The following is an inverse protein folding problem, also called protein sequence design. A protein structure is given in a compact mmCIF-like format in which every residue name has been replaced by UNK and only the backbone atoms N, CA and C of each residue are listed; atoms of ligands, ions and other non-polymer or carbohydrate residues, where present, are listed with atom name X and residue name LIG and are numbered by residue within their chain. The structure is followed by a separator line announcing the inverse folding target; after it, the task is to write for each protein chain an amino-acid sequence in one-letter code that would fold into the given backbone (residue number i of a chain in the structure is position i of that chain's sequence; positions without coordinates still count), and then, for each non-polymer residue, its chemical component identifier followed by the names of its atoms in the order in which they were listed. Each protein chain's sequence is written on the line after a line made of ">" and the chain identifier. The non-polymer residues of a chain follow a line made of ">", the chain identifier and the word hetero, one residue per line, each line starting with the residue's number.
data_IF_865737447850
#
_entry.id   IF_865737447850
#
_cell.length_a   1.000
_cell.length_b   1.000
_cell.length_c   1.000
_cell.angle_alpha   90.00
_cell.angle_beta   90.00
_cell.angle_gamma   90.00
#
_symmetry.space_group_name_H-M   'P 1'
#
loop_
_entity.id
_entity.type
_entity.pdbx_description
1 polymer ?
#
# COMPACT_ATOMS: atom_id res chain seq x y z
N UNK A 1 -33.59 5.05 -0.51
CA UNK A 1 -33.01 6.23 -0.43
C UNK A 1 -31.44 5.42 -0.85
N UNK A 2 -30.91 6.67 -1.86
CA UNK A 2 -29.35 6.61 -2.65
C UNK A 2 -28.68 5.73 -1.55
N UNK A 3 -28.08 4.94 -1.58
CA UNK A 3 -26.83 4.48 -0.89
C UNK A 3 -25.68 6.28 -0.83
N UNK A 4 -25.76 6.48 0.54
CA UNK A 4 -24.77 7.56 1.28
C UNK A 4 -23.62 7.04 0.18
N UNK A 5 -22.89 7.92 -0.88
CA UNK A 5 -21.77 8.29 -1.57
C UNK A 5 -20.49 7.99 -0.26
N UNK A 6 -19.45 6.91 -0.47
CA UNK A 6 -17.91 7.18 0.60
C UNK A 6 -17.68 8.62 -0.32
N UNK A 7 -17.08 9.25 0.98
CA UNK A 7 -16.63 10.70 0.44
C UNK A 7 -14.85 11.08 1.49
N UNK A 8 -13.98 10.06 1.45
CA UNK A 8 -13.13 10.25 2.20
C UNK A 8 -13.14 11.67 3.17
N UNK A 9 -12.67 12.23 1.76
CA UNK A 9 -12.24 14.21 2.55
C UNK A 9 -13.13 14.25 3.03
N UNK A 10 -14.93 14.92 2.68
CA UNK A 10 -15.73 14.90 3.43
C UNK A 10 -16.13 14.22 4.93
N UNK A 11 -15.58 12.89 4.82
CA UNK A 11 -15.63 11.95 6.37
C UNK A 11 -14.62 12.50 7.35
N UNK A 12 -13.40 13.44 6.83
CA UNK A 12 -12.13 13.57 7.74
C UNK A 12 -11.11 12.48 7.26
N UNK A 13 -11.44 11.66 6.59
CA UNK A 13 -10.63 10.88 6.15
C UNK A 13 -9.29 11.53 5.36
N UNK A 14 -8.36 11.53 6.06
CA UNK A 14 -6.87 11.98 5.07
C UNK A 14 -6.06 10.78 4.54
N UNK A 15 -6.07 9.84 5.50
CA UNK A 15 -5.00 8.83 4.83
C UNK A 15 -5.52 8.03 3.37
N UNK A 16 -4.15 7.20 3.08
CA UNK A 16 -5.18 6.72 1.60
C UNK A 16 -6.38 5.83 2.05
N UNK A 17 -7.44 5.95 1.37
CA UNK A 17 -8.36 5.29 1.53
C UNK A 17 -8.74 3.79 0.53
N UNK A 18 -7.97 3.58 -0.22
CA UNK A 18 -7.43 2.69 -0.57
C UNK A 18 -6.25 1.98 -1.04
N UNK A 19 -5.66 1.02 -1.29
CA UNK A 19 -4.53 0.35 -1.98
C UNK A 19 -4.68 -0.57 -2.82
N UNK A 20 -3.98 0.02 -4.05
CA UNK A 20 -4.61 -0.95 -5.71
C UNK A 20 -3.51 -1.81 -5.67
N UNK A 21 -4.03 -2.75 -6.51
CA UNK A 21 -3.20 -4.44 -6.52
C UNK A 21 -3.43 -4.81 -7.43
N UNK A 22 -2.84 -4.59 -9.04
CA UNK A 22 -2.41 -5.64 -10.16
C UNK A 22 -2.98 -6.82 -10.22
N UNK A 23 -3.15 -7.75 -10.47
CA UNK A 23 -3.38 -9.14 -10.85
C UNK A 23 -3.07 -9.54 -11.91
N UNK A 24 -3.14 -10.83 -12.35
CA UNK A 24 -2.95 -11.71 -13.25
C UNK A 24 -4.29 -12.34 -13.22
N UNK A 25 -5.23 -13.16 -12.00
CA UNK A 25 -6.64 -13.33 -12.13
C UNK A 25 -7.03 -13.74 -10.80
N UNK A 26 -7.91 -13.52 -10.30
CA UNK A 26 -8.97 -13.36 -8.70
C UNK A 26 -8.52 -14.30 -8.00
N UNK A 27 -8.31 -15.67 -8.79
CA UNK A 27 -8.19 -16.86 -7.67
C UNK A 27 -7.88 -16.44 -6.40
N UNK A 28 -6.80 -15.91 -6.20
CA UNK A 28 -6.56 -16.14 -4.65
C UNK A 28 -6.94 -15.07 -3.74
N UNK A 29 -8.18 -14.24 -4.31
CA UNK A 29 -8.67 -13.28 -3.68
C UNK A 29 -9.86 -13.66 -2.82
N UNK A 30 -10.21 -14.74 -3.60
CA UNK A 30 -11.67 -15.60 -2.61
C UNK A 30 -10.87 -16.12 -1.11
N UNK A 31 -9.55 -16.50 -0.91
CA UNK A 31 -8.53 -17.13 -0.04
C UNK A 31 -8.71 -15.67 1.27
N UNK A 32 -8.14 -14.87 0.79
CA UNK A 32 -8.00 -13.37 1.39
C UNK A 32 -9.55 -13.35 2.33
N UNK A 33 -10.35 -13.53 0.96
CA UNK A 33 -12.22 -13.19 2.17
C UNK A 33 -12.70 -14.21 2.98
N UNK A 34 -12.47 -15.71 2.62
CA UNK A 34 -12.75 -16.33 3.67
C UNK A 34 -11.81 -16.55 4.63
N UNK A 35 -10.92 -16.50 4.86
CA UNK A 35 -9.67 -16.33 6.05
C UNK A 35 -9.41 -15.07 6.71
N UNK A 36 -9.64 -14.40 5.54
CA UNK A 36 -9.34 -12.73 6.51
C UNK A 36 -10.44 -12.28 6.97
N UNK A 37 -11.77 -12.71 6.47
CA UNK A 37 -13.11 -11.61 7.35
C UNK A 37 -13.39 -10.40 6.79
N UNK A 38 -12.82 -10.23 5.41
CA UNK A 38 -13.37 -8.98 4.58
C UNK A 38 -14.29 -9.44 3.83
N UNK A 39 -15.09 -8.17 3.36
CA UNK A 39 -16.15 -8.70 2.15
C UNK A 39 -16.17 -7.99 0.98
N UNK A 40 -16.45 -8.45 0.41
CA UNK A 40 -16.50 -7.68 -1.56
C UNK A 40 -17.62 -6.53 -1.75
N UNK A 41 -17.09 -5.12 -1.59
CA UNK A 41 -18.22 -4.61 -1.67
C UNK A 41 -18.47 -3.92 -3.07
N UNK A 42 -17.60 -4.94 -3.75
CA UNK A 42 -17.77 -4.00 -5.69
C UNK A 42 -16.98 -5.05 -6.22
N UNK A 43 -17.75 -5.66 -7.83
CA UNK A 43 -16.44 -6.30 -8.61
C UNK A 43 -17.63 -5.93 -9.76
N UNK A 44 -16.68 -6.02 -11.34
CA UNK A 44 -17.27 -5.71 -12.28
C UNK A 44 -15.92 -5.25 -13.04
N UNK A 45 -16.38 -4.34 -14.73
CA UNK A 45 -15.62 -3.74 -15.00
C UNK A 45 -15.19 -2.68 -14.62
N UNK A 46 -14.48 -2.01 -14.48
CA UNK A 46 -13.70 -0.85 -14.30
C UNK A 46 -13.62 0.32 -15.10
N UNK A 47 -14.16 1.50 -14.89
CA UNK A 47 -14.40 2.73 -15.83
C UNK A 47 -13.52 2.69 -16.97
N UNK A 48 -14.52 3.06 -18.19
CA UNK A 48 -13.89 3.17 -19.60
C UNK A 48 -12.68 4.08 -19.31
N UNK A 49 -12.32 5.07 -18.79
CA UNK A 49 -11.90 6.13 -18.41
C UNK A 49 -10.44 6.07 -17.85
N UNK A 50 -10.16 4.49 -17.32
CA UNK A 50 -9.46 4.58 -16.39
C UNK A 50 -7.90 4.03 -16.92
N UNK A 51 -8.12 3.17 -18.73
CA UNK A 51 -6.73 2.95 -19.18
C UNK A 51 -6.09 4.02 -19.68
N UNK A 52 -6.62 5.54 -20.19
CA UNK A 52 -6.25 6.46 -20.47
C UNK A 52 -5.66 7.23 -18.96
N UNK A 53 -6.51 7.40 -17.74
CA UNK A 53 -5.80 7.85 -16.90
C UNK A 53 -4.20 7.20 -16.25
N UNK A 54 -4.44 5.82 -16.62
CA UNK A 54 -3.04 5.06 -16.58
C UNK A 54 -2.08 5.70 -17.91
N UNK A 55 -2.41 5.77 -18.80
CA UNK A 55 -1.93 5.76 -19.62
C UNK A 55 -1.43 4.27 -20.77
N UNK A 56 -2.53 3.97 -20.72
CA UNK A 56 -2.51 2.60 -21.48
C UNK A 56 -3.18 2.56 -22.83
N UNK A 57 -3.05 1.83 -23.87
CA UNK A 57 -3.57 1.67 -24.61
C UNK A 57 -5.32 1.72 -25.01
N UNK A 58 -6.00 2.07 -25.51
CA UNK A 58 -7.41 2.10 -25.32
C UNK A 58 -7.96 0.73 -25.53
N UNK A 59 -7.03 -0.19 -26.00
CA UNK A 59 -7.74 -1.53 -25.68
C UNK A 59 -7.27 -2.28 -24.58
N UNK A 60 -6.84 -1.84 -23.69
CA UNK A 60 -6.60 -2.54 -22.16
C UNK A 60 -8.07 -2.63 -21.37
N UNK A 61 -7.91 -3.74 -21.13
CA UNK A 61 -9.50 -4.37 -20.56
C UNK A 61 -9.44 -4.44 -18.73
N UNK A 62 -10.50 -3.54 -17.94
CA UNK A 62 -10.00 -3.32 -16.56
C UNK A 62 -11.34 -4.33 -16.03
N UNK A 63 -10.44 -5.11 -15.13
CA UNK A 63 -12.00 -5.45 -14.24
C UNK A 63 -11.23 -5.43 -12.70
N UNK A 64 -12.44 -4.94 -12.10
CA UNK A 64 -12.15 -5.11 -10.73
C UNK A 64 -12.55 -5.70 -9.33
N UNK A 65 -11.96 -6.29 -9.00
CA UNK A 65 -13.02 -6.23 -7.25
C UNK A 65 -12.40 -5.49 -6.13
N UNK A 66 -13.37 -5.14 -5.41
CA UNK A 66 -13.21 -4.16 -4.17
C UNK A 66 -13.39 -4.83 -3.17
N UNK A 67 -12.73 -4.94 -1.90
CA UNK A 67 -12.87 -5.87 -0.74
C UNK A 67 -12.52 -4.41 0.50
N UNK A 68 -13.43 -4.53 1.76
CA UNK A 68 -13.22 -3.84 2.61
C UNK A 68 -13.77 -4.78 3.71
N UNK A 69 -13.46 -3.99 5.09
CA UNK A 69 -14.06 -4.83 6.36
C UNK A 69 -15.29 -3.95 6.86
N UNK A 70 -16.40 -4.60 6.86
CA UNK A 70 -17.49 -3.88 7.05
C UNK A 70 -17.50 -2.81 8.22
N UNK A 71 -16.62 -3.23 9.73
CA UNK A 71 -16.67 -2.08 10.28
C UNK A 71 -15.59 -0.86 10.76
N UNK A 72 -14.98 -0.86 9.40
CA UNK A 72 -13.84 -0.20 8.71
C UNK A 72 -14.07 0.87 7.75
N UNK A 73 -13.95 2.36 7.59
CA UNK A 73 -14.94 3.28 6.59
C UNK A 73 -14.06 3.32 5.67
N UNK A 74 -12.63 2.94 5.90
CA UNK A 74 -11.77 3.18 4.61
C UNK A 74 -10.45 2.18 4.76
N UNK A 75 -9.35 2.07 3.64
CA UNK A 75 -8.76 1.34 3.82
C UNK A 75 -9.02 -0.28 2.84
N UNK A 76 -9.27 0.43 1.95
CA UNK A 76 -9.87 -1.18 0.93
C UNK A 76 -8.97 -1.74 0.25
N UNK A 77 -8.89 -2.68 -0.22
CA UNK A 77 -7.87 -3.76 -1.09
C UNK A 77 -8.78 -3.74 -2.70
N UNK A 78 -8.44 -2.89 -3.25
CA UNK A 78 -8.73 -3.14 -4.63
C UNK A 78 -7.81 -3.82 -5.42
N UNK A 79 -8.27 -5.47 -6.34
CA UNK A 79 -7.73 -5.99 -6.88
C UNK A 79 -8.29 -5.64 -8.37
N UNK A 80 -7.07 -5.60 -8.88
CA UNK A 80 -7.47 -4.66 -10.66
C UNK A 80 -6.66 -5.86 -11.60
N UNK A 81 -7.49 -6.63 -12.56
CA UNK A 81 -6.90 -7.59 -13.70
C UNK A 81 -7.04 -6.57 -14.93
N UNK A 82 -5.92 -6.13 -15.31
CA UNK A 82 -5.89 -5.54 -16.92
C UNK A 82 -5.08 -6.79 -17.66
N UNK A 83 -5.49 -6.77 -18.94
CA UNK A 83 -5.85 -7.49 -19.51
C UNK A 83 -5.41 -7.18 -21.53
N UNK A 84 -5.42 -7.52 -22.04
CA UNK A 84 -4.94 -7.00 -23.54
C UNK A 84 -3.43 -5.98 -23.60
N UNK A 85 -2.70 -6.72 -22.69
CA UNK A 85 -1.71 -5.19 -22.48
C UNK A 85 -0.50 -6.04 -21.56
N UNK A 86 0.59 -5.91 -22.91
CA UNK A 86 2.33 -6.29 -21.68
C UNK A 86 2.06 -6.49 -20.76
N UNK A 87 2.32 -7.11 -19.12
CA UNK A 87 3.05 -6.78 -17.86
C UNK A 87 3.94 -8.00 -17.36
N UNK A 88 4.48 -7.30 -16.35
CA UNK A 88 6.03 -7.62 -15.77
C UNK A 88 5.99 -7.63 -14.22
N UNK A 89 6.22 -8.23 -13.45
CA UNK A 89 6.01 -8.12 -12.17
C UNK A 89 6.51 -6.74 -11.07
N UNK A 90 5.68 -6.14 -10.67
CA UNK A 90 6.52 -5.01 -10.23
C UNK A 90 7.33 -5.10 -9.43
N UNK A 91 7.24 -6.35 -8.45
CA UNK A 91 8.41 -6.63 -7.35
C UNK A 91 8.20 -8.22 -7.52
N UNK A 92 8.96 -9.08 -8.57
CA UNK A 92 8.80 -10.48 -8.54
C UNK A 92 9.18 -11.35 -7.33
N UNK A 93 8.54 -12.66 -7.55
CA UNK A 93 8.74 -13.02 -5.77
C UNK A 93 10.06 -13.44 -5.83
N UNK A 94 11.28 -13.89 -5.97
CA UNK A 94 12.59 -13.60 -5.62
C UNK A 94 13.57 -12.05 -5.50
N UNK A 95 12.39 -10.63 -5.00
CA UNK A 95 12.96 -9.44 -5.39
C UNK A 95 13.25 -9.98 -3.37
N UNK A 96 14.54 -9.37 -3.02
CA UNK A 96 15.03 -9.42 -1.58
C UNK A 96 14.00 -8.14 -1.13
N UNK A 97 14.02 -8.13 0.59
CA UNK A 97 13.63 -7.44 1.28
C UNK A 97 14.28 -5.72 0.98
N UNK A 98 15.63 -5.56 0.96
CA UNK A 98 16.35 -4.51 0.82
C UNK A 98 16.64 -3.73 -0.57
N UNK A 99 15.73 -4.80 -1.53
CA UNK A 99 15.87 -4.19 -2.96
C UNK A 99 14.79 -2.97 -3.09
N UNK A 100 15.13 -2.18 -3.13
CA UNK A 100 14.27 -0.61 -3.74
C UNK A 100 13.08 -0.36 -4.98
N UNK A 101 12.66 0.38 -4.74
CA UNK A 101 11.46 0.89 -5.82
C UNK A 101 9.76 0.03 -5.26
N UNK A 102 8.84 0.83 -5.56
CA UNK A 102 7.39 0.42 -5.92
C UNK A 102 7.08 0.13 -4.29
N UNK A 103 5.28 -0.34 -4.17
CA UNK A 103 5.05 -0.59 -2.74
C UNK A 103 5.60 -2.21 -2.36
N UNK A 104 6.04 -2.53 -1.16
CA UNK A 104 7.09 -3.36 -0.57
C UNK A 104 5.28 -4.48 0.20
N UNK A 105 4.74 -3.37 0.72
CA UNK A 105 4.28 -4.22 2.08
C UNK A 105 2.93 -3.60 2.15
N UNK A 106 1.63 -4.17 2.21
CA UNK A 106 0.55 -3.69 2.61
C UNK A 106 0.26 -4.31 4.06
N UNK A 107 -0.04 -3.42 5.13
CA UNK A 107 0.13 -3.75 6.45
C UNK A 107 -1.43 -3.43 6.65
N UNK A 108 -2.17 -4.73 7.88
CA UNK A 108 -3.08 -5.12 8.51
C UNK A 108 -2.97 -5.50 10.20
N UNK A 109 -3.92 -5.65 10.76
CA UNK A 109 -3.63 -6.39 12.00
C UNK A 109 -4.78 -7.30 12.77
N UNK A 110 -4.42 -7.77 13.45
CA UNK A 110 -5.09 -9.02 13.80
C UNK A 110 -5.10 -8.80 15.22
N UNK A 111 -5.98 -9.81 15.92
CA UNK A 111 -5.61 -10.40 17.16
C UNK A 111 -4.81 -11.40 17.61
N UNK A 112 -4.86 -12.12 16.48
CA UNK A 112 -3.81 -13.32 16.68
C UNK A 112 -2.86 -13.95 15.32
N UNK A 113 -1.73 -13.50 15.32
CA UNK A 113 -1.27 -13.29 13.75
C UNK A 113 -0.95 -14.46 13.19
N UNK A 114 -0.27 -15.86 14.01
CA UNK A 114 -0.13 -16.93 13.82
C UNK A 114 -1.33 -17.75 13.36
N UNK A 115 -2.30 -17.45 14.26
CA UNK A 115 -3.56 -18.48 13.83
C UNK A 115 -4.06 -18.01 12.31
N UNK A 116 -3.59 -17.04 12.17
CA UNK A 116 -4.47 -16.13 10.87
C UNK A 116 -3.63 -16.34 9.75
N UNK A 117 -2.03 -16.79 9.80
CA UNK A 117 -0.85 -17.14 8.83
C UNK A 117 -1.35 -18.34 8.35
N UNK A 118 -1.91 -19.07 9.58
CA UNK A 118 -1.82 -20.80 8.83
C UNK A 118 -3.06 -20.66 8.22
N UNK A 119 -3.99 -20.33 8.29
CA UNK A 119 -5.20 -20.09 7.78
C UNK A 119 -4.90 -19.23 6.16
N UNK A 120 -4.49 -18.19 6.40
CA UNK A 120 -4.27 -18.02 4.71
C UNK A 120 -3.04 -18.64 4.27
N UNK A 121 -2.31 -19.40 4.61
CA UNK A 121 -1.38 -20.13 4.25
C UNK A 121 -2.28 -21.59 3.50
N UNK A 122 -3.12 -21.69 4.51
CA UNK A 122 -4.00 -23.06 3.75
C UNK A 122 -4.92 -22.38 2.57
N UNK A 123 -5.50 -21.07 2.24
CA UNK A 123 -5.25 -20.67 1.57
C UNK A 123 -5.36 -19.86 0.41
N UNK A 124 -3.90 -20.22 0.25
CA UNK A 124 -3.10 -19.80 -1.05
C UNK A 124 -2.61 -18.72 -0.74
N UNK A 125 -1.87 -18.11 0.14
CA UNK A 125 -0.98 -17.13 0.74
C UNK A 125 -0.21 -18.02 1.71
N UNK A 126 0.81 -18.51 1.02
CA UNK A 126 1.91 -18.93 2.16
C UNK A 126 2.49 -17.56 2.86
N UNK A 127 3.33 -18.42 3.77
CA UNK A 127 4.11 -17.12 4.86
C UNK A 127 4.99 -16.93 4.00
N UNK A 128 5.87 -16.16 4.19
CA UNK A 128 7.10 -15.11 3.61
C UNK A 128 8.06 -15.95 4.90
N UNK A 129 7.57 -15.04 5.91
CA UNK A 129 8.83 -15.56 7.46
C UNK A 129 7.38 -15.84 8.39
N UNK A 130 8.28 -16.63 9.21
CA UNK A 130 7.63 -16.80 10.42
C UNK A 130 7.26 -15.28 11.61
N UNK A 131 6.13 -15.48 12.28
CA UNK A 131 6.06 -14.91 13.86
C UNK A 131 7.50 -14.09 13.96
N UNK A 132 7.81 -12.63 14.01
CA UNK A 132 8.91 -12.30 14.41
C UNK A 132 8.44 -11.34 15.60
N UNK A 133 8.72 -11.05 16.85
CA UNK A 133 8.59 -10.27 18.04
C UNK A 133 9.22 -8.72 17.91
N UNK A 134 8.68 -7.84 18.15
CA UNK A 134 9.24 -5.55 18.02
C UNK A 134 8.69 -5.80 19.42
N UNK A 135 10.07 -5.52 20.53
CA UNK A 135 9.45 -4.56 21.44
C UNK A 135 10.28 -3.08 21.11
N UNK A 136 9.48 -2.14 21.36
CA UNK A 136 10.07 -0.71 21.39
C UNK A 136 9.84 0.11 23.05
N UNK A 137 9.52 -1.01 23.83
CA UNK A 137 9.39 -0.42 25.39
C UNK A 137 8.06 0.23 25.31
N UNK A 138 6.95 0.99 24.48
CA UNK A 138 5.72 1.55 25.07
C UNK A 138 4.48 0.68 24.16
N UNK A 139 5.17 0.41 22.80
CA UNK A 139 5.09 -0.67 21.87
C UNK A 139 5.37 -1.55 21.63
N UNK A 140 5.00 -3.05 21.69
CA UNK A 140 5.08 -4.26 21.16
C UNK A 140 4.46 -4.92 20.44
N UNK A 141 4.96 -5.56 19.08
CA UNK A 141 4.05 -6.29 18.26
C UNK A 141 4.69 -7.45 17.74
N UNK A 142 3.85 -8.44 17.55
CA UNK A 142 4.37 -9.42 16.22
C UNK A 142 3.91 -8.90 15.07
N UNK A 143 4.93 -9.49 14.29
CA UNK A 143 4.25 -9.56 12.55
C UNK A 143 4.61 -10.89 12.06
N UNK A 144 3.76 -11.19 10.65
CA UNK A 144 4.00 -11.93 10.10
C UNK A 144 3.98 -11.53 8.69
N UNK A 145 4.88 -12.23 7.61
CA UNK A 145 4.59 -11.96 6.56
C UNK A 145 3.51 -12.90 5.43
N UNK A 146 2.75 -12.62 4.23
CA UNK A 146 2.22 -13.57 3.42
C UNK A 146 2.23 -13.10 2.09
N UNK A 147 2.68 -13.95 1.43
CA UNK A 147 2.53 -13.93 0.06
C UNK A 147 1.23 -13.83 -0.77
N UNK A 148 0.27 -12.53 -1.10
CA UNK A 148 -0.74 -13.13 -1.88
C UNK A 148 -0.39 -13.03 -3.57
N UNK A 149 -1.17 -12.88 -4.14
CA UNK A 149 -1.57 -12.85 -6.12
C UNK A 149 -0.45 -11.54 -5.99
N UNK A 150 0.58 -12.74 -7.20
CA UNK A 150 1.94 -11.67 -8.29
C UNK A 150 2.81 -10.77 -7.38
N UNK A 151 3.21 -11.09 -6.44
CA UNK A 151 4.30 -10.39 -5.99
C UNK A 151 3.42 -9.72 -4.54
N UNK A 152 2.27 -8.76 -4.40
CA UNK A 152 1.91 -8.65 -3.09
C UNK A 152 2.99 -9.25 -2.13
N UNK A 153 2.71 -8.69 -0.74
CA UNK A 153 2.77 -8.79 0.48
C UNK A 153 2.14 -8.47 1.09
N UNK A 154 1.22 -8.92 1.96
CA UNK A 154 0.24 -8.77 3.34
C UNK A 154 1.13 -8.79 4.39
N UNK A 155 1.45 -7.91 5.45
CA UNK A 155 1.98 -7.64 6.46
C UNK A 155 0.99 -7.83 7.52
N UNK A 156 0.73 -9.04 8.87
CA UNK A 156 -0.03 -8.68 9.77
C UNK A 156 0.73 -8.80 11.42
N UNK A 157 -0.21 -7.86 11.61
CA UNK A 157 0.66 -7.26 13.06
C UNK A 157 -0.51 -7.57 13.88
N UNK A 158 -0.36 -8.05 14.99
CA UNK A 158 -0.83 -8.18 16.49
C UNK A 158 -0.06 -7.47 17.22
N UNK A 159 -0.80 -6.53 18.09
CA UNK A 159 -0.22 -5.23 18.87
C UNK A 159 -0.14 -6.17 20.17
N UNK A 160 0.78 -6.25 20.98
CA UNK A 160 1.21 -7.37 22.20
C UNK A 160 0.57 -5.91 23.26
N UNK A 161 1.57 -4.72 23.01
CA UNK A 161 1.27 -3.90 24.01
C UNK A 161 1.21 -2.10 23.40
N UNK A 162 0.63 -1.54 23.97
CA UNK A 162 -0.70 -1.84 24.42
C UNK A 162 -1.76 -2.96 23.99
N UNK A 163 -2.38 -3.99 23.65
CA UNK A 163 -3.58 -4.75 23.40
C UNK A 163 -4.50 -3.45 22.57
N UNK A 164 -4.64 -3.57 21.40
CA UNK A 164 -5.45 -2.78 20.48
C UNK A 164 -6.67 -3.82 20.55
N UNK A 165 -7.98 -3.02 20.93
CA UNK A 165 -9.46 -3.38 20.44
C UNK A 165 -9.85 -3.44 19.35
N UNK A 166 -9.77 -4.31 18.47
CA UNK A 166 -9.82 -4.80 17.62
C UNK A 166 -11.33 -5.57 17.40
N UNK A 167 -12.73 -5.13 16.82
CA UNK A 167 -13.88 -5.21 16.73
C UNK A 167 -13.64 -6.48 15.70
N UNK A 168 -14.35 -7.65 16.56
CA UNK A 168 -13.76 -9.43 15.57
C UNK A 168 -14.07 -9.20 14.00
N UNK A 169 -13.30 -8.78 13.32
CA UNK A 169 -12.89 -9.36 11.77
C UNK A 169 -11.48 -10.04 11.81
N UNK A 170 -11.18 -11.27 11.63
CA UNK A 170 -9.82 -11.86 11.87
C UNK A 170 -8.89 -10.73 11.12
N UNK A 171 -8.67 -9.92 10.24
CA UNK A 171 -8.21 -8.85 9.79
C UNK A 171 -9.02 -7.47 9.46
N UNK A 172 -8.03 -6.60 10.13
CA UNK A 172 -8.33 -5.22 9.84
C UNK A 172 -8.36 -4.61 8.66
N UNK A 173 -8.88 -2.84 7.76
CA UNK A 173 -8.40 -2.95 6.76
C UNK A 173 -6.68 -2.58 6.70
N UNK A 174 -6.27 -2.45 5.03
CA UNK A 174 -5.22 -1.79 4.79
C UNK A 174 -5.08 -0.67 5.87
N UNK A 175 -4.01 -0.37 6.63
CA UNK A 175 -4.15 1.07 7.47
C UNK A 175 -2.68 1.62 7.49
N UNK A 176 -1.50 1.04 6.27
CA UNK A 176 0.19 1.62 6.46
C UNK A 176 0.50 0.47 5.09
N UNK A 177 1.51 1.02 4.69
CA UNK A 177 2.24 0.67 3.06
C UNK A 177 3.55 1.19 3.40
N UNK A 178 4.29 0.32 3.30
CA UNK A 178 5.44 -0.16 2.89
C UNK A 178 6.46 0.12 1.78
N UNK A 179 7.04 1.17 1.44
CA UNK A 179 8.35 1.17 0.51
C UNK A 179 9.94 0.80 0.72
N UNK A 180 10.64 0.37 0.12
CA UNK A 180 11.88 0.25 0.22
C UNK A 180 12.56 1.56 -0.87
N UNK A 181 12.91 2.43 0.02
CA UNK A 181 13.50 3.58 -0.73
C UNK A 181 14.89 3.57 -0.72
N UNK A 182 15.47 3.96 -2.12
CA UNK A 182 16.85 3.68 -2.73
C UNK A 182 17.49 5.07 -1.94
N UNK A 183 17.05 5.75 -1.64
CA UNK A 183 17.93 6.95 -1.36
C UNK A 183 16.88 7.74 -0.33
N UNK A 184 16.90 7.59 1.16
CA UNK A 184 16.11 7.90 2.07
C UNK A 184 15.71 9.05 2.14
N UNK A 185 16.68 9.98 1.98
CA UNK A 185 16.91 11.78 2.49
C UNK A 185 16.00 12.17 1.34
N UNK A 186 15.98 11.89 -0.06
CA UNK A 186 15.35 12.42 -1.50
C UNK A 186 13.98 11.56 -1.06
N UNK A 187 13.60 10.46 -0.91
CA UNK A 187 12.51 9.92 -0.42
C UNK A 187 11.65 10.69 0.50
N UNK A 188 11.98 10.78 1.40
CA UNK A 188 11.38 11.88 2.70
C UNK A 188 11.37 13.20 2.82
N UNK A 189 11.80 13.63 1.49
CA UNK A 189 11.89 15.21 1.27
C UNK A 189 10.53 14.99 0.04
N UNK A 190 10.62 14.38 -0.51
CA UNK A 190 9.08 14.21 -1.44
C UNK A 190 8.36 14.04 -0.83
N UNK A 191 7.66 13.11 0.19
CA UNK A 191 6.92 12.87 1.06
C UNK A 191 6.50 13.95 1.82
N UNK A 192 7.79 14.61 2.73
CA UNK A 192 7.63 15.60 3.72
C UNK A 192 7.48 17.13 2.90
N UNK A 193 8.34 17.32 2.17
CA UNK A 193 8.55 18.82 2.10
C UNK A 193 8.12 19.25 0.34
N UNK A 194 7.60 18.27 0.09
CA UNK A 194 7.59 17.95 -1.37
C UNK A 194 4.92 17.83 -1.84
N UNK A 195 5.04 17.07 -0.84
CA UNK A 195 3.95 16.25 -0.66
C UNK A 195 3.01 17.05 1.14
N UNK A 196 3.81 17.53 1.18
CA UNK A 196 3.49 18.08 2.54
C UNK A 196 2.80 17.13 3.60
N UNK A 197 3.35 15.70 3.64
CA UNK A 197 2.95 15.04 4.31
C UNK A 197 3.86 15.02 6.20
N UNK A 198 3.44 14.37 6.90
CA UNK A 198 3.63 14.81 8.61
C UNK A 198 4.41 13.37 9.25
N UNK A 199 5.83 13.40 8.97
CA UNK A 199 5.91 12.03 10.01
C UNK A 199 5.25 12.15 11.59
N UNK A 200 4.28 10.38 11.48
CA UNK A 200 3.66 10.51 12.83
C UNK A 200 5.09 9.46 13.41
N UNK A 201 6.18 8.66 13.15
CA UNK A 201 6.80 8.27 13.77
C UNK A 201 8.41 8.52 12.91
N UNK A 202 9.53 8.81 13.87
CA UNK A 202 10.80 8.46 12.61
C UNK A 202 11.60 7.52 13.37
N UNK A 203 12.45 6.22 13.25
CA UNK A 203 13.15 5.75 14.22
C UNK A 203 14.38 4.94 13.16
N UNK A 204 15.53 5.16 13.33
CA UNK A 204 16.95 4.62 13.47
C UNK A 204 17.11 3.56 14.25
N UNK A 205 17.25 2.50 13.56
CA UNK A 205 18.34 1.42 13.86
C UNK A 205 19.31 1.03 13.43
N UNK A 206 20.54 0.47 14.83
CA UNK A 206 21.52 0.50 14.63
C UNK A 206 22.07 -1.13 15.31
N UNK A 207 22.76 -2.01 14.54
CA UNK A 207 23.36 -2.78 15.33
C UNK A 207 22.41 -4.06 15.49
N UNK A 208 22.78 -4.67 16.26
CA UNK A 208 22.08 -6.12 16.23
C UNK A 208 20.50 -6.42 16.45
N UNK A 209 19.62 -5.29 15.74
CA UNK A 209 17.94 -4.97 16.35
C UNK A 209 17.50 -6.02 15.77
N UNK A 210 16.52 -7.15 16.64
CA UNK A 210 15.46 -7.81 16.39
C UNK A 210 14.95 -7.60 15.51
N UNK A 211 14.15 -6.40 14.70
CA UNK A 211 13.60 -5.74 14.08
C UNK A 211 14.37 -6.00 11.80
N UNK A 212 15.93 -6.21 12.41
CA UNK A 212 16.26 -6.62 11.01
C UNK A 212 16.43 -7.98 10.79
N UNK A 213 15.92 -8.83 11.76
CA UNK A 213 15.76 -10.72 11.31
C UNK A 213 14.00 -10.61 10.44
N UNK A 214 13.52 -9.73 11.00
CA UNK A 214 12.05 -10.13 10.05
C UNK A 214 12.29 -9.36 8.70
N UNK A 215 13.11 -8.41 8.69
CA UNK A 215 13.40 -7.86 6.76
C UNK A 215 14.07 -8.62 6.08
N UNK A 216 15.22 -9.03 6.77
CA UNK A 216 15.84 -10.05 5.96
C UNK A 216 16.37 -11.48 6.84
N UNK A 217 17.08 -12.47 5.93
CA UNK A 217 18.01 -13.21 6.64
C UNK A 217 19.57 -12.62 6.43
N UNK A 218 19.65 -12.35 7.93
CA UNK A 218 20.66 -11.76 8.83
C UNK A 218 22.39 -12.69 8.37
N UNK A 219 21.63 -13.83 7.89
CA UNK A 219 23.37 -14.18 7.16
C UNK A 219 24.18 -13.59 5.86
N UNK A 220 23.17 -12.87 4.92
CA UNK A 220 23.41 -12.09 3.60
C UNK A 220 23.76 -10.34 3.94
N UNK A 221 23.53 -10.23 5.04
CA UNK A 221 23.66 -8.70 6.31
C UNK A 221 24.84 -8.61 6.84
N UNK A 222 25.76 -9.26 6.70
CA UNK A 222 27.46 -8.66 6.83
C UNK A 222 27.57 -7.26 6.68
N UNK A 223 27.06 -6.19 7.24
CA UNK A 223 27.60 -4.99 6.52
C UNK A 223 26.33 -3.97 6.45
N UNK A 224 24.66 -3.97 7.06
CA UNK A 224 24.25 -3.27 7.44
C UNK A 224 24.23 -2.55 8.72
N UNK A 225 24.56 -1.29 8.81
CA UNK A 225 25.25 -0.34 9.49
C UNK A 225 23.89 0.05 10.40
N UNK A 226 22.64 0.26 9.26
CA UNK A 226 21.26 0.97 10.00
C UNK A 226 20.52 1.31 8.81
N UNK A 227 19.03 1.01 10.13
CA UNK A 227 17.91 0.68 9.18
C UNK A 227 17.04 2.21 9.46
N UNK A 228 16.46 3.03 8.70
CA UNK A 228 15.90 4.52 8.86
C UNK A 228 14.42 4.12 8.32
N UNK A 229 13.36 4.86 9.44
CA UNK A 229 12.30 4.33 9.03
C UNK A 229 11.78 5.42 9.61
N UNK A 230 10.70 6.08 8.32
CA UNK A 230 9.81 6.89 8.90
C UNK A 230 8.55 7.01 8.13
N UNK A 231 7.05 7.08 9.40
CA UNK A 231 6.00 6.47 8.66
C UNK A 231 5.32 8.10 8.50
N UNK A 232 5.47 8.57 7.29
CA UNK A 232 4.26 9.69 6.89
C UNK A 232 2.64 9.39 6.92
N UNK A 233 2.23 10.28 6.66
CA UNK A 233 0.61 10.98 6.27
C UNK A 233 0.97 12.16 6.44
N UNK A 234 -0.72 12.99 5.78
CA UNK A 234 -0.88 14.02 5.67
C UNK A 234 -1.41 15.10 6.50
N UNK A 235 -1.60 14.23 7.70
CA UNK A 235 -2.04 14.77 9.09
C UNK A 235 -0.72 14.29 9.73
N UNK A 236 -0.20 13.19 9.56
CA UNK A 236 0.55 12.86 10.72
C UNK A 236 -0.21 12.04 11.60
N UNK A 237 -1.08 11.05 10.95
CA UNK A 237 -1.58 9.97 11.90
C UNK A 237 -1.08 8.52 11.08
N UNK A 238 -1.28 7.34 11.93
CA UNK A 238 -1.12 5.78 11.57
C UNK A 238 -1.82 5.41 10.26
N UNK A 239 -3.21 5.94 10.35
CA UNK A 239 -4.38 5.32 9.52
C UNK A 239 -4.48 5.60 7.99
N UNK A 240 -3.50 4.66 7.22
CA UNK A 240 -3.76 5.45 5.77
C UNK A 240 -2.53 6.26 5.70
N UNK A 241 -1.26 5.73 6.44
CA UNK A 241 -0.18 6.27 5.95
C UNK A 241 1.04 5.45 5.44
N UNK A 242 2.10 6.09 4.84
CA UNK A 242 2.83 5.40 3.85
C UNK A 242 4.44 5.29 4.48
N UNK A 243 5.14 3.82 5.34
CA UNK A 243 6.41 3.97 5.67
C UNK A 243 7.73 3.80 4.72
N UNK A 244 8.19 5.00 5.01
CA UNK A 244 9.58 4.42 4.24
C UNK A 244 10.67 3.99 4.84
N UNK A 245 11.77 2.81 4.19
CA UNK A 245 12.87 1.94 4.70
C UNK A 245 13.90 2.37 3.84
N UNK A 246 14.55 2.76 4.88
CA UNK A 246 16.10 2.89 3.86
C UNK A 246 17.12 2.02 4.89
N UNK A 247 17.93 1.54 3.78
CA UNK A 247 19.27 0.11 4.32
C UNK A 247 20.41 1.02 4.26
N UNK A 248 21.52 1.83 5.34
CA UNK A 248 22.83 1.54 4.90
C UNK A 248 23.56 0.38 4.85
N UNK A 249 24.46 0.19 4.00
CA UNK A 249 24.76 -0.75 3.84
C UNK A 249 24.61 -2.08 3.83
N UNK A 250 23.27 -1.92 3.29
CA UNK A 250 22.51 -3.29 2.38
C UNK A 250 23.70 -3.60 1.12
N UNK A 251 23.36 -5.21 0.89
CA UNK A 251 24.08 -5.21 -0.38
C UNK A 251 23.95 -4.78 -1.90
N UNK A 252 24.48 -4.84 -2.66
CA UNK A 252 23.80 -4.17 -3.85
C UNK A 252 22.54 -4.94 -4.09
N UNK A 253 21.91 -4.45 -4.77
CA UNK A 253 20.35 -4.74 -5.30
C UNK A 253 19.73 -3.84 -6.84
N UNK A 254 18.95 -4.97 -6.97
CA UNK A 254 17.69 -4.32 -8.05
C UNK A 254 16.96 -2.97 -7.26
N UNK A 255 16.46 -2.33 -8.26
CA UNK A 255 15.80 -1.42 -8.32
C UNK A 255 14.37 -1.97 -9.22
N UNK A 256 13.35 -1.47 -8.69
CA UNK A 256 11.82 -1.72 -9.39
C UNK A 256 11.11 -0.20 -9.49
N UNK A 257 11.41 1.06 -9.47
CA UNK A 257 11.19 2.12 -9.62
C UNK A 257 10.45 2.28 -10.64
N UNK A 258 11.01 1.43 -12.15
CA UNK A 258 10.38 1.44 -13.14
C UNK A 258 9.54 1.00 -13.84
N UNK A 259 9.38 -0.11 -13.09
CA UNK A 259 8.11 -1.07 -12.93
C UNK A 259 7.14 -1.21 -12.27
N UNK A 260 7.36 0.31 -11.37
CA UNK A 260 5.98 0.07 -10.08
C UNK A 260 4.65 1.67 -10.67
N UNK A 261 4.41 0.78 -11.59
CA UNK A 261 3.21 1.43 -12.55
C UNK A 261 2.22 0.64 -13.39
N UNK A 262 1.17 1.03 -13.25
CA UNK A 262 0.52 0.46 -14.68
C UNK A 262 0.85 0.06 -15.90
N UNK A 263 0.48 -0.87 -16.35
CA UNK A 263 -0.01 -2.16 -15.90
C UNK A 263 0.14 -3.35 -15.04
N UNK A 264 1.84 -2.80 -14.92
CA UNK A 264 2.54 -3.94 -14.29
C UNK A 264 2.11 -4.71 -12.64
N UNK A 265 2.17 -5.66 -12.53
CA UNK A 265 1.59 -6.67 -11.19
C UNK A 265 1.88 -6.61 -10.55
N UNK A 266 1.28 -6.76 -9.45
CA UNK A 266 1.59 -6.23 -8.03
C UNK A 266 0.98 -5.39 -6.99
N UNK A 267 1.50 -5.06 -5.65
CA UNK A 267 0.86 -3.80 -5.22
C UNK A 267 1.06 -2.59 -6.53
N UNK A 268 0.42 -1.35 -6.81
CA UNK A 268 0.37 -1.22 -7.72
C UNK A 268 0.06 0.62 -7.24
N UNK A 269 -0.69 1.05 -6.48
CA UNK A 269 -0.98 2.16 -6.33
C UNK A 269 -1.74 2.80 -4.73
N UNK A 270 -1.42 3.58 -4.62
CA UNK A 270 -2.21 4.02 -3.54
C UNK A 270 -3.32 5.27 -3.56
N UNK A 271 -4.94 5.36 -3.20
CA UNK A 271 -5.55 5.96 -3.29
C UNK A 271 -5.65 7.37 -2.41
N UNK A 272 -6.06 8.86 -2.71
CA UNK A 272 -5.81 9.70 -0.94
C UNK A 272 -7.34 10.81 -1.40
N UNK A 273 -8.18 10.85 -1.08
CA UNK A 273 -9.20 11.41 -1.35
C UNK A 273 -8.86 12.97 -0.95
N UNK A 274 -9.38 14.12 -1.74
CA UNK A 274 -9.19 15.36 -1.72
C UNK A 274 -9.93 16.19 -1.27
N UNK A 275 -10.20 17.21 -1.27
CA UNK A 275 -11.67 18.13 -1.09
C UNK A 275 -11.47 18.84 -2.59
N UNK A 276 -10.56 19.65 -3.01
CA UNK A 276 -10.44 20.17 -4.27
C UNK A 276 -9.18 19.77 -4.83
N UNK A 277 -8.97 18.88 -5.71
CA UNK A 277 -7.90 18.08 -7.05
C UNK A 277 -7.30 19.38 -7.51
N UNK A 278 -7.66 20.36 -7.70
CA UNK A 278 -7.01 21.37 -8.28
C UNK A 278 -6.29 22.49 -7.40
N UNK A 279 -6.82 22.60 -6.68
CA UNK A 279 -5.94 23.71 -5.73
C UNK A 279 -5.06 22.23 -5.02
N UNK A 280 -5.53 21.37 -4.70
CA UNK A 280 -4.18 20.33 -4.31
C UNK A 280 -3.15 20.07 -5.40
N UNK A 281 -3.30 19.79 -6.49
CA UNK A 281 -2.24 20.21 -7.75
C UNK A 281 -1.30 21.03 -7.60
N UNK A 282 -2.32 22.48 -7.51
CA UNK A 282 -1.19 24.14 -7.37
C UNK A 282 -0.67 23.46 -6.75
N UNK A 283 -0.66 23.44 -5.20
CA UNK A 283 0.06 23.07 -4.04
C UNK A 283 1.24 22.38 -4.59
N UNK A 284 1.38 21.18 -5.14
CA UNK A 284 2.46 20.30 -5.82
C UNK A 284 2.74 20.70 -6.55
N UNK A 285 2.35 21.51 -7.16
CA UNK A 285 3.19 22.13 -8.77
C UNK A 285 4.34 23.06 -7.61
N UNK A 286 3.81 23.97 -6.74
CA UNK A 286 4.74 25.06 -6.52
C UNK A 286 5.98 24.27 -5.69
N UNK A 287 5.42 23.05 -5.68
CA UNK A 287 6.86 21.99 -5.19
C UNK A 287 7.52 21.37 -6.09
N UNK A 288 7.32 21.55 -7.60
CA UNK A 288 7.80 21.02 -8.68
C UNK A 288 7.19 19.57 -8.83
N UNK A 289 6.53 19.48 -8.02
CA UNK A 289 5.17 17.94 -8.40
C UNK A 289 4.72 18.11 -9.55
N UNK A 290 4.70 17.16 -10.23
CA UNK A 290 3.60 17.10 -11.36
C UNK A 290 2.88 16.16 -11.48
N UNK A 291 1.61 16.29 -11.83
CA UNK A 291 0.63 14.53 -12.32
C UNK A 291 2.00 14.18 -13.39
N UNK A 292 1.29 12.68 -13.57
CA UNK A 292 2.26 11.88 -14.16
C UNK A 292 1.05 11.67 -15.57
N UNK A 293 0.21 12.13 -15.08
CA UNK A 293 -1.03 11.81 -16.19
C UNK A 293 -1.65 12.89 -16.12
N UNK A 294 -2.81 13.66 -17.12
CA UNK A 294 -3.76 14.35 -17.08
C UNK A 294 -4.81 14.05 -16.43
N UNK A 295 -5.08 15.01 -15.50
CA UNK A 295 -6.75 14.88 -14.78
C UNK A 295 -7.66 14.32 -15.52
N UNK A 296 -8.19 13.01 -15.05
CA UNK A 296 -8.95 12.12 -15.54
C UNK A 296 -10.66 12.19 -14.87
N UNK A 297 -11.88 12.26 -15.24
CA UNK A 297 -12.79 12.82 -14.85
C UNK A 297 -13.82 10.95 -15.34
N UNK A 298 -14.15 10.06 -13.87
CA UNK A 298 -14.36 8.92 -13.89
C UNK A 298 -15.71 8.22 -12.88
N UNK A 299 -16.12 7.42 -13.56
CA UNK A 299 -17.06 6.51 -12.54
C UNK A 299 -16.11 5.65 -11.81
N UNK A 300 -15.96 5.68 -10.12
CA UNK A 300 -15.06 4.66 -9.32
C UNK A 300 -15.90 4.39 -8.04
N UNK A 301 -16.53 3.10 -8.24
CA UNK A 301 -16.85 2.68 -6.95
C UNK A 301 -15.88 2.26 -5.97
N UNK A 302 -16.23 3.00 -4.58
CA UNK A 302 -17.59 3.03 -4.28
C UNK A 302 -18.02 5.07 -3.98
N UNK A 303 -17.19 5.51 -4.59
CA UNK A 303 -16.94 6.91 -4.60
C UNK A 303 -18.21 7.79 -5.73
N UNK A 304 -18.12 7.30 -6.44
CA UNK A 304 -19.01 7.38 -7.57
C UNK A 304 -18.27 8.55 -8.86
N UNK A 305 -18.71 9.53 -8.84
CA UNK A 305 -17.88 10.43 -9.87
C UNK A 305 -17.11 11.04 -9.25
N UNK A 306 -15.61 10.66 -10.04
CA UNK A 306 -14.26 11.81 -9.05
C UNK A 306 -13.84 12.24 -10.32
N UNK A 307 -12.69 13.34 -9.92
CA UNK A 307 -11.74 13.47 -10.87
C UNK A 307 -10.30 12.75 -10.14
N UNK A 308 -9.56 12.36 -10.78
CA UNK A 308 -8.29 11.51 -10.40
C UNK A 308 -7.01 11.80 -11.07
N UNK A 309 -5.98 12.34 -10.38
CA UNK A 309 -4.50 12.72 -11.07
C UNK A 309 -3.62 11.53 -10.51
N UNK A 310 -2.90 11.22 -10.93
CA UNK A 310 -1.50 9.96 -10.50
C UNK A 310 -0.50 11.18 -10.45
N UNK A 311 0.53 11.08 -9.09
CA UNK A 311 1.29 11.65 -9.15
C UNK A 311 2.87 10.15 -8.37
N UNK A 312 3.83 10.14 -9.33
CA UNK A 312 4.73 9.44 -8.95
C UNK A 312 5.69 9.87 -7.81
N UNK A 313 6.12 8.87 -7.15
CA UNK A 313 7.63 8.75 -5.86
C UNK A 313 9.16 8.75 -6.78
N UNK A 314 9.59 9.49 -6.07
CA UNK A 314 10.75 8.98 -6.48
C UNK A 314 11.33 7.79 -6.50
N UNK A 315 10.72 6.66 -5.87
CA UNK A 315 10.94 5.32 -5.89
C UNK A 315 9.76 4.35 -6.88
N UNK A 316 8.77 5.35 -8.00
CA UNK A 316 7.93 4.68 -8.33
C UNK A 316 6.72 4.71 -8.18
N UNK A 317 6.66 4.62 -7.21
CA UNK A 317 5.00 4.61 -6.12
C UNK A 317 4.47 5.67 -6.71
N UNK A 318 2.85 4.83 -7.51
CA UNK A 318 2.03 5.65 -8.12
C UNK A 318 1.06 5.88 -6.90
N UNK A 319 0.54 7.11 -6.79
CA UNK A 319 -0.48 8.02 -5.70
C UNK A 319 -1.18 8.41 -6.57
N UNK A 320 -2.40 8.34 -6.29
CA UNK A 320 -4.05 8.62 -6.89
C UNK A 320 -4.48 9.57 -6.34
N UNK A 321 -4.57 10.89 -6.52
CA UNK A 321 -5.05 12.01 -5.75
C UNK A 321 -6.81 11.94 -6.30
N UNK A 322 -7.63 12.15 -5.70
CA UNK A 322 -8.88 12.16 -6.09
C UNK A 322 -9.75 12.88 -5.99
N UNK A 323 -10.44 13.61 -6.40
CA UNK A 323 -12.14 14.72 -5.69
C UNK A 323 -13.38 13.87 -6.07
N UNK A 324 -14.15 13.74 -5.11
CA UNK A 324 -15.56 13.00 -5.40
C UNK A 324 -16.37 14.45 -5.80
N UNK A 325 -17.30 14.04 -6.80
CA UNK A 325 -17.84 14.88 -7.82
C UNK A 325 -19.50 14.90 -7.11
N UNK A 326 -19.98 15.80 -6.77
CA UNK A 326 -21.80 16.00 -6.46
C UNK A 326 -22.13 15.46 -7.32
#
# INVERSE_FOLDING_TARGET
>A
MAAKRNNPARDGYTGFAEAVVSVSHFGKVAGLVAAGGWEQLHAGPGAPELPGAWGLKPHARIEEQLLHVPSMPYGYLRFTRISDVPQEPIRPLDARPWESGGLWLLYTRSTDDAALSRELGAAGWPTVRGVHGFDFGELAVNEVHQHGPDGMVLSIIEQLKPPLAIPAPKLTHVFNAAIIVRDFDRARAFFVDQLGFRPWMEVEWTGDNPGLTLLADLTAFHGVRTIRTVIVHPQGENLGSIELIGWDGAPPGRDFAERAKPPNLGSMALRFGVHDLAAHLDRLRVHGVLPARPVTELALEPYGRVRLAPVRSPDGVWLEFFEVLA
#
